data_IF_667729380256
#
_entry.id   IF_667729380256
#
_cell.length_a   1.000
_cell.length_b   1.000
_cell.length_c   1.000
_cell.angle_alpha   90.00
_cell.angle_beta   90.00
_cell.angle_gamma   90.00
#
_symmetry.space_group_name_H-M   'P 1'
#
loop_
_entity.id
_entity.type
_entity.pdbx_description
1 polymer ?
#
# COMPACT_ATOMS: atom_id res chain seq x y z
N UNK A 1 43.38 21.34 -10.06
CA UNK A 1 43.12 19.77 -10.31
C UNK A 1 42.84 19.45 -8.91
N UNK A 2 41.61 19.43 -8.44
CA UNK A 2 40.71 18.80 -7.07
C UNK A 2 39.71 17.66 -7.62
N UNK A 3 40.02 16.70 -7.45
CA UNK A 3 39.10 15.76 -7.31
C UNK A 3 38.06 15.52 -6.71
N UNK A 4 36.68 15.34 -7.32
CA UNK A 4 35.70 15.46 -6.27
C UNK A 4 35.33 14.28 -6.45
N UNK A 5 35.41 13.26 -5.32
CA UNK A 5 34.87 11.73 -5.32
C UNK A 5 33.70 12.23 -5.06
N UNK A 6 32.91 11.18 -6.17
CA UNK A 6 31.60 10.81 -6.26
C UNK A 6 31.36 9.95 -4.65
N UNK A 7 30.53 10.71 -3.70
CA UNK A 7 30.05 9.97 -3.09
C UNK A 7 29.31 8.54 -3.06
N UNK A 8 29.63 7.17 -2.98
CA UNK A 8 29.13 6.10 -3.71
C UNK A 8 27.86 5.92 -2.62
N UNK A 9 26.31 5.93 -2.68
CA UNK A 9 25.35 5.61 -1.72
C UNK A 9 25.49 3.79 -1.62
N UNK A 10 25.66 3.71 -0.25
CA UNK A 10 25.98 2.61 0.28
C UNK A 10 24.61 1.72 -0.43
N UNK A 11 24.99 0.86 -1.27
CA UNK A 11 23.29 -0.32 -1.32
C UNK A 11 23.46 -0.93 0.06
N UNK A 12 22.27 -0.82 0.68
CA UNK A 12 21.70 -1.81 1.71
C UNK A 12 21.74 -3.13 1.35
N UNK A 13 22.26 -4.08 1.74
CA UNK A 13 22.15 -5.78 1.29
C UNK A 13 20.64 -5.91 2.31
N UNK A 14 19.52 -6.84 1.80
CA UNK A 14 18.69 -7.12 2.75
C UNK A 14 18.92 -8.46 3.73
N UNK A 15 20.35 -8.62 3.72
CA UNK A 15 20.33 -9.76 4.76
C UNK A 15 21.15 -9.46 5.97
N UNK A 16 21.27 -8.14 6.43
CA UNK A 16 22.08 -7.44 7.26
C UNK A 16 21.02 -6.71 8.42
N UNK A 17 19.86 -7.10 7.82
CA UNK A 17 18.77 -6.43 8.94
C UNK A 17 17.75 -7.25 9.32
N UNK A 18 17.80 -8.67 9.47
CA UNK A 18 17.04 -9.74 9.85
C UNK A 18 16.51 -9.19 11.30
N UNK A 19 15.94 -8.61 11.78
CA UNK A 19 14.67 -8.92 12.99
C UNK A 19 14.09 -10.15 13.15
N UNK A 20 13.33 -10.51 14.15
CA UNK A 20 12.66 -11.46 13.62
C UNK A 20 11.77 -11.82 12.40
N UNK A 21 11.65 -12.46 12.28
CA UNK A 21 10.59 -12.52 11.14
C UNK A 21 9.40 -12.94 10.98
N UNK A 22 8.26 -12.53 9.99
CA UNK A 22 6.99 -12.95 9.90
C UNK A 22 6.21 -13.89 10.74
N UNK A 23 7.15 -15.04 11.01
CA UNK A 23 6.86 -15.84 12.15
C UNK A 23 6.08 -15.59 13.50
N UNK A 24 7.21 -14.40 13.80
CA UNK A 24 7.12 -13.73 15.44
C UNK A 24 6.20 -12.82 15.29
N UNK A 25 5.70 -11.84 13.75
CA UNK A 25 4.82 -11.13 13.69
C UNK A 25 3.28 -11.78 13.98
N UNK A 26 3.11 -13.05 13.05
CA UNK A 26 1.85 -13.68 12.80
C UNK A 26 1.72 -14.39 14.23
N UNK A 27 2.43 -14.77 15.24
CA UNK A 27 2.50 -15.19 16.58
C UNK A 27 2.02 -14.33 17.48
N UNK A 28 2.30 -13.38 17.55
CA UNK A 28 1.64 -11.88 18.03
C UNK A 28 0.53 -10.96 17.70
N UNK A 29 0.08 -11.40 16.44
CA UNK A 29 -0.76 -10.60 16.05
C UNK A 29 -1.99 -11.86 16.59
N UNK A 30 -2.01 -13.31 16.17
CA UNK A 30 -2.80 -14.19 16.82
C UNK A 30 -2.92 -13.83 18.46
N UNK A 31 -2.37 -14.08 19.37
CA UNK A 31 -2.09 -13.71 20.53
C UNK A 31 -2.66 -12.47 20.73
N UNK A 32 -2.81 -11.13 20.44
CA UNK A 32 -3.06 -10.45 20.65
C UNK A 32 -5.01 -10.64 20.09
N UNK A 33 -4.87 -11.30 18.95
CA UNK A 33 -6.13 -11.33 18.61
C UNK A 33 -7.27 -11.70 19.45
N UNK A 34 -6.87 -12.84 20.22
CA UNK A 34 -7.18 -13.88 21.04
C UNK A 34 -7.73 -12.82 22.39
N UNK A 35 -6.25 -12.25 23.07
CA UNK A 35 -6.67 -11.45 24.22
C UNK A 35 -7.72 -10.77 24.34
N UNK A 36 -8.23 -9.82 22.50
CA UNK A 36 -9.03 -9.04 22.47
C UNK A 36 -10.60 -9.17 22.25
N UNK A 37 -10.69 -10.25 21.40
CA UNK A 37 -12.17 -10.57 20.66
C UNK A 37 -12.05 -12.22 20.99
N UNK A 38 -11.20 -12.33 21.74
CA UNK A 38 -11.47 -14.56 21.60
C UNK A 38 -11.59 -15.50 20.28
N UNK A 39 -10.81 -14.41 18.84
CA UNK A 39 -10.76 -15.36 18.19
C UNK A 39 -9.09 -14.86 16.78
N UNK A 40 -9.31 -15.71 16.31
CA UNK A 40 -7.59 -15.63 15.62
C UNK A 40 -7.65 -14.21 14.68
N UNK A 41 -8.58 -13.70 14.03
CA UNK A 41 -8.86 -12.55 13.54
C UNK A 41 -9.28 -11.75 13.93
N UNK A 42 -9.46 -10.54 13.78
CA UNK A 42 -10.16 -9.37 14.74
C UNK A 42 -11.48 -8.84 13.14
N UNK A 43 -10.99 -9.46 11.66
CA UNK A 43 -12.40 -9.52 11.10
C UNK A 43 -12.65 -10.80 11.02
N UNK A 44 -13.80 -11.17 11.23
CA UNK A 44 -14.50 -12.23 10.59
C UNK A 44 -14.58 -12.68 8.95
N UNK A 45 -15.51 -13.42 8.46
CA UNK A 45 -15.69 -13.38 6.86
C UNK A 45 -15.66 -12.38 5.76
N UNK A 46 -15.03 -12.45 4.93
CA UNK A 46 -14.55 -11.42 3.99
C UNK A 46 -15.64 -12.04 2.69
N UNK A 47 -16.38 -10.93 2.30
CA UNK A 47 -17.38 -11.08 1.85
C UNK A 47 -17.15 -10.50 0.21
N UNK A 48 -16.28 -11.23 -0.71
CA UNK A 48 -16.03 -10.39 -2.16
C UNK A 48 -15.90 -9.32 -2.60
N UNK A 49 -17.76 -9.33 -3.21
CA UNK A 49 -19.17 -8.42 -4.09
C UNK A 49 -18.55 -7.34 -2.74
N UNK A 50 -18.52 -7.10 -1.81
CA UNK A 50 -18.39 -6.07 -1.32
C UNK A 50 -17.15 -5.66 -0.77
N UNK A 51 -15.73 -6.62 -0.91
CA UNK A 51 -14.44 -6.16 -0.51
C UNK A 51 -13.68 -4.92 -1.95
N UNK A 52 -12.84 -3.85 -1.84
CA UNK A 52 -11.81 -3.95 -2.76
C UNK A 52 -10.89 -3.83 -2.24
N UNK A 53 -9.86 -4.43 -3.28
CA UNK A 53 -8.44 -4.11 -3.03
C UNK A 53 -7.97 -3.02 -3.15
N UNK A 54 -7.00 -2.64 -2.61
CA UNK A 54 -6.80 -1.03 -2.57
C UNK A 54 -5.01 -1.08 -2.94
N UNK A 55 -4.57 -1.35 -4.18
CA UNK A 55 -3.23 -1.61 -4.74
C UNK A 55 -2.81 -0.13 -4.66
N UNK A 56 -1.67 0.67 -3.34
CA UNK A 56 -0.98 1.71 -3.33
C UNK A 56 -0.08 1.95 -3.96
N UNK A 57 -0.18 2.68 -5.00
CA UNK A 57 1.28 3.27 -5.57
C UNK A 57 2.51 2.33 -5.93
N UNK A 58 1.74 1.29 -6.93
CA UNK A 58 2.49 0.20 -7.63
C UNK A 58 2.60 0.81 -8.82
N UNK A 59 3.19 2.45 -8.97
CA UNK A 59 4.37 2.71 -9.95
C UNK A 59 5.28 2.61 -10.17
N UNK A 60 5.93 2.99 -11.48
CA UNK A 60 7.65 2.69 -11.20
C UNK A 60 8.42 3.46 -10.34
N UNK A 61 8.15 5.07 -10.41
CA UNK A 61 8.40 6.00 -9.45
C UNK A 61 8.67 5.71 -8.18
N UNK A 62 8.08 4.23 -7.48
CA UNK A 62 8.45 3.68 -6.15
C UNK A 62 8.62 2.08 -6.23
N UNK A 63 8.65 1.74 -7.45
CA UNK A 63 9.09 -0.02 -7.58
C UNK A 63 10.42 0.20 -8.41
N UNK A 64 10.66 0.63 -9.69
CA UNK A 64 11.80 0.29 -10.11
C UNK A 64 12.90 1.09 -9.79
N UNK A 65 14.17 0.11 -9.97
CA UNK A 65 15.20 0.79 -9.64
C UNK A 65 15.69 2.09 -10.25
N UNK A 66 16.22 3.19 -9.62
CA UNK A 66 16.67 4.84 -10.35
C UNK A 66 15.53 5.31 -10.14
N UNK A 67 14.67 5.51 -9.62
CA UNK A 67 13.79 6.38 -9.11
C UNK A 67 13.83 6.94 -8.15
N UNK A 68 13.35 8.06 -7.61
CA UNK A 68 13.61 8.58 -6.41
C UNK A 68 13.02 7.72 -5.32
N UNK A 69 12.21 7.99 -5.52
CA UNK A 69 11.37 7.07 -3.72
C UNK A 69 11.44 4.91 -4.08
N UNK A 70 11.94 4.07 -4.82
CA UNK A 70 12.00 3.30 -5.46
C UNK A 70 12.18 2.73 -4.14
N UNK A 71 11.34 1.75 -3.98
CA UNK A 71 10.93 0.78 -2.62
C UNK A 71 12.19 -0.31 -2.74
N UNK A 72 12.85 -0.79 -2.30
CA UNK A 72 14.03 -2.42 -2.48
C UNK A 72 12.95 -3.21 -2.45
N UNK A 73 11.98 -3.61 -1.34
CA UNK A 73 11.08 -4.90 -1.16
C UNK A 73 9.87 -4.94 -2.01
N UNK A 74 9.68 -3.81 -2.80
CA UNK A 74 8.53 -3.20 -4.03
C UNK A 74 8.30 -4.21 -4.87
N UNK A 75 9.37 -5.24 -5.26
CA UNK A 75 8.80 -6.20 -6.36
C UNK A 75 9.13 -7.18 -5.81
N UNK A 76 9.48 -7.99 -4.73
CA UNK A 76 9.70 -8.91 -4.09
C UNK A 76 8.12 -9.12 -3.57
N UNK A 77 7.17 -8.25 -3.06
CA UNK A 77 5.53 -8.40 -3.00
C UNK A 77 4.82 -8.95 -4.33
N UNK A 78 5.20 -8.37 -5.51
CA UNK A 78 4.65 -8.48 -6.70
C UNK A 78 3.76 -9.71 -6.98
N UNK A 79 4.13 -10.56 -6.72
CA UNK A 79 3.82 -12.53 -6.75
C UNK A 79 2.45 -12.79 -6.38
N UNK A 80 2.48 -11.95 -4.89
CA UNK A 80 1.51 -12.29 -3.77
C UNK A 80 1.02 -11.44 -4.24
N UNK A 81 0.77 -10.04 -4.73
CA UNK A 81 -0.14 -8.84 -4.71
C UNK A 81 -1.21 -9.32 -6.08
N UNK A 82 -0.54 -9.82 -6.75
CA UNK A 82 -1.21 -10.39 -8.04
C UNK A 82 -1.97 -11.59 -8.05
N UNK A 83 -1.09 -12.39 -7.39
CA UNK A 83 -1.98 -13.55 -6.75
C UNK A 83 -3.25 -13.46 -6.21
N UNK A 84 -3.44 -12.39 -5.39
CA UNK A 84 -4.39 -11.93 -4.69
C UNK A 84 -5.63 -11.60 -5.42
N UNK A 85 -5.21 -10.43 -6.05
CA UNK A 85 -6.45 -9.47 -7.16
C UNK A 85 -6.43 -10.49 -7.90
N UNK A 86 -6.04 -11.41 -8.74
CA UNK A 86 -6.47 -12.79 -9.61
C UNK A 86 -7.61 -13.40 -8.55
N UNK A 87 -7.42 -14.27 -7.55
CA UNK A 87 -8.57 -14.64 -6.90
C UNK A 87 -9.61 -14.11 -6.17
N UNK A 88 -9.38 -13.25 -6.23
CA UNK A 88 -10.07 -12.04 -5.12
C UNK A 88 -10.90 -11.43 -6.40
N UNK A 89 -10.70 -11.05 -7.40
CA UNK A 89 -11.51 -10.48 -8.48
C UNK A 89 -12.30 -11.77 -8.97
N UNK A 90 -11.68 -12.83 -9.33
CA UNK A 90 -12.82 -13.95 -9.80
C UNK A 90 -13.96 -14.63 -8.50
N UNK A 91 -13.37 -14.18 -7.55
CA UNK A 91 -14.71 -14.24 -6.70
C UNK A 91 -15.41 -12.73 -6.36
N UNK A 92 -15.12 -11.59 -7.19
CA UNK A 92 -16.54 -10.79 -7.45
C UNK A 92 -15.51 -9.49 -6.55
N UNK A 93 -14.22 -9.91 -5.97
CA UNK A 93 -13.90 -8.42 -5.30
C UNK A 93 -13.48 -7.19 -6.06
N UNK A 94 -13.43 -6.17 -6.15
CA UNK A 94 -12.95 -5.02 -6.94
C UNK A 94 -11.55 -4.39 -6.65
N UNK A 95 -10.49 -5.15 -7.52
CA UNK A 95 -8.70 -3.93 -7.35
C UNK A 95 -9.25 -2.78 -8.00
N UNK A 96 -8.33 -1.96 -7.19
CA UNK A 96 -8.58 -0.62 -7.26
C UNK A 96 -6.77 -0.52 -7.58
N UNK A 97 -6.43 0.46 -8.66
CA UNK A 97 -4.73 0.97 -8.68
C UNK A 97 -5.16 2.37 -8.31
N UNK A 98 -4.00 2.20 -7.18
CA UNK A 98 -4.04 3.43 -6.75
C UNK A 98 -2.81 4.36 -7.17
N UNK A 99 -3.22 5.75 -7.53
CA UNK A 99 -1.41 6.07 -8.32
C UNK A 99 -1.37 7.88 -7.65
N UNK A 100 -0.51 7.82 -7.24
CA UNK A 100 0.34 9.20 -6.60
C UNK A 100 0.34 10.09 -7.82
N UNK A 101 -0.04 11.07 -8.21
CA UNK A 101 0.21 12.65 -8.77
C UNK A 101 0.89 13.10 -8.06
N UNK A 102 2.27 13.84 -8.87
CA UNK A 102 2.79 15.43 -8.32
C UNK A 102 2.52 16.64 -9.40
N UNK A 103 1.20 16.64 -10.05
CA UNK A 103 1.20 17.86 -11.15
C UNK A 103 1.02 18.85 -10.43
N UNK A 104 1.36 20.12 -11.02
CA UNK A 104 1.47 21.28 -9.95
C UNK A 104 0.43 21.77 -9.27
N UNK A 105 -0.76 21.08 -9.79
CA UNK A 105 -2.41 21.51 -9.01
C UNK A 105 -1.86 20.15 -7.83
N UNK A 106 -1.48 19.23 -8.12
CA UNK A 106 -1.54 17.89 -6.55
C UNK A 106 -0.67 18.63 -5.61
N UNK A 107 0.35 19.23 -6.14
CA UNK A 107 1.52 19.49 -5.00
C UNK A 107 0.94 21.43 -4.44
N UNK A 108 0.24 21.87 -4.81
CA UNK A 108 -0.08 22.95 -4.87
C UNK A 108 -0.32 23.35 -2.55
N UNK A 109 -0.87 22.41 -2.21
CA UNK A 109 -1.15 22.51 -0.95
C UNK A 109 -0.38 21.01 0.06
N UNK A 110 0.70 21.46 -0.73
CA UNK A 110 1.93 20.27 0.09
C UNK A 110 2.88 20.98 1.19
N UNK A 111 2.83 22.42 1.23
CA UNK A 111 3.88 23.42 1.82
C UNK A 111 4.75 22.52 2.95
N UNK A 112 4.15 21.73 4.05
CA UNK A 112 5.27 21.12 5.34
C UNK A 112 5.87 20.12 4.81
N UNK A 113 5.52 19.04 3.52
CA UNK A 113 6.21 18.02 2.79
C UNK A 113 7.08 18.60 1.83
N UNK A 114 7.06 19.60 1.10
CA UNK A 114 8.08 20.46 -0.03
C UNK A 114 9.42 20.86 1.18
N UNK A 115 8.73 21.56 2.59
CA UNK A 115 9.85 22.10 3.67
C UNK A 115 10.74 20.84 4.11
N UNK A 116 10.53 19.95 3.88
CA UNK A 116 11.22 18.80 4.19
C UNK A 116 12.04 18.11 3.33
N UNK A 117 12.16 18.30 1.97
CA UNK A 117 12.80 18.10 1.09
C UNK A 117 13.54 18.94 0.79
N UNK A 118 15.26 18.81 -0.02
CA UNK A 118 15.72 19.55 -0.63
C UNK A 118 14.94 20.17 -2.39
N UNK A 119 15.22 20.86 -2.79
CA UNK A 119 14.91 22.11 -4.02
C UNK A 119 15.04 21.07 -4.59
N UNK A 120 16.22 20.57 -4.75
CA UNK A 120 16.25 19.15 -6.34
C UNK A 120 15.69 18.01 -5.97
N UNK A 121 15.41 17.57 -4.70
CA UNK A 121 14.67 16.25 -4.62
C UNK A 121 13.05 16.48 -4.76
N UNK A 122 12.66 17.76 -4.44
CA UNK A 122 11.38 18.50 -4.79
C UNK A 122 10.83 18.20 -6.28
N UNK A 123 11.87 18.95 -6.82
CA UNK A 123 12.05 19.07 -8.68
C UNK A 123 11.95 18.02 -9.08
N UNK A 124 12.77 16.72 -8.86
CA UNK A 124 12.85 15.77 -9.28
C UNK A 124 11.54 14.57 -9.13
N UNK A 125 11.25 14.74 -7.76
CA UNK A 125 9.48 14.00 -7.71
C UNK A 125 8.50 14.86 -8.19
N UNK A 126 8.29 16.01 -8.77
CA UNK A 126 7.13 16.86 -9.45
C UNK A 126 7.27 15.94 -10.96
N UNK A 127 8.60 15.96 -11.43
CA UNK A 127 8.61 15.57 -12.59
C UNK A 127 8.75 14.33 -13.12
N UNK A 128 9.07 13.14 -11.93
CA UNK A 128 8.92 11.81 -12.26
C UNK A 128 7.63 11.17 -11.80
N UNK A 129 6.79 12.20 -11.57
CA UNK A 129 5.02 12.08 -11.01
C UNK A 129 4.20 12.53 -11.78
N UNK A 130 5.02 13.54 -13.03
CA UNK A 130 4.15 13.61 -13.87
C UNK A 130 3.40 12.90 -14.60
N UNK A 131 2.26 13.12 -14.96
CA UNK A 131 0.97 12.23 -15.60
C UNK A 131 1.63 11.49 -17.05
N UNK A 132 2.42 12.67 -17.08
CA UNK A 132 3.13 11.79 -18.96
C UNK A 132 4.54 11.58 -18.36
N UNK A 133 4.69 11.32 -17.79
CA UNK A 133 6.32 10.97 -17.38
C UNK A 133 6.04 8.99 -17.13
N UNK A 134 7.61 8.36 -17.29
CA UNK A 134 7.54 6.48 -17.05
C UNK A 134 7.02 6.75 -15.31
N UNK A 135 7.75 7.04 -14.65
CA UNK A 135 7.45 7.32 -13.21
C UNK A 135 6.47 7.18 -13.04
N UNK A 136 5.31 7.93 -13.10
CA UNK A 136 3.73 7.95 -12.95
C UNK A 136 3.35 6.40 -13.43
N UNK A 137 3.49 6.20 -14.48
CA UNK A 137 2.98 4.58 -15.24
C UNK A 137 2.40 3.75 -13.93
N UNK A 138 1.84 2.39 -14.02
CA UNK A 138 1.60 1.35 -13.41
C UNK A 138 3.31 0.47 -13.84
N UNK A 139 3.54 -0.32 -12.76
CA UNK A 139 4.28 -1.36 -13.14
C UNK A 139 4.08 -2.71 -14.31
N UNK A 140 4.96 -2.75 -15.29
CA UNK A 140 3.90 -3.49 -16.35
C UNK A 140 3.83 -4.61 -16.11
N UNK A 141 4.45 -5.21 -15.09
CA UNK A 141 3.79 -6.81 -14.85
C UNK A 141 2.84 -7.39 -13.53
N UNK A 142 2.38 -5.52 -13.23
CA UNK A 142 0.70 -5.90 -12.40
C UNK A 142 0.24 -6.58 -13.42
N UNK A 143 -0.41 -7.11 -13.10
CA UNK A 143 -2.05 -8.14 -13.50
C UNK A 143 -3.13 -6.89 -13.29
N UNK A 144 -3.15 -6.22 -13.72
CA UNK A 144 -3.90 -4.97 -14.08
C UNK A 144 -5.24 -5.11 -15.30
N UNK A 145 -6.17 -5.18 -14.83
CA UNK A 145 -7.63 -5.26 -15.95
C UNK A 145 -7.83 -4.23 -16.35
N UNK A 146 -8.38 -4.46 -17.96
CA UNK A 146 -9.36 -3.04 -17.95
C UNK A 146 -10.86 -2.77 -17.29
N UNK A 147 -11.25 -3.97 -17.00
CA UNK A 147 -12.47 -3.54 -15.37
C UNK A 147 -12.21 -3.33 -14.47
N UNK A 148 -10.67 -3.23 -14.09
CA UNK A 148 -9.95 -2.63 -12.82
C UNK A 148 -10.47 -0.91 -12.56
N UNK A 149 -10.24 -0.77 -11.35
CA UNK A 149 -10.36 0.73 -11.08
C UNK A 149 -9.09 1.06 -11.11
N UNK A 150 -9.00 2.88 -11.82
CA UNK A 150 -7.82 3.34 -11.69
C UNK A 150 -8.62 4.36 -10.37
N UNK A 151 -7.18 4.88 -9.46
CA UNK A 151 -8.15 6.13 -8.84
C UNK A 151 -6.56 6.98 -8.54
N UNK A 152 -6.61 7.98 -8.93
CA UNK A 152 -5.47 9.03 -8.60
C UNK A 152 -5.48 9.68 -7.43
N UNK A 153 -4.37 9.65 -6.71
CA UNK A 153 -4.37 10.68 -5.13
C UNK A 153 -3.38 11.81 -5.59
N UNK A 154 -3.47 12.90 -4.62
CA UNK A 154 -2.51 13.82 -4.81
C UNK A 154 -1.98 13.62 -3.04
N UNK A 155 -2.62 13.31 -2.07
CA UNK A 155 -2.04 13.10 -0.86
C UNK A 155 -1.24 11.81 -0.38
N UNK A 156 -1.12 11.44 0.84
CA UNK A 156 -0.39 10.04 1.32
C UNK A 156 -1.44 9.35 1.59
N UNK A 157 -2.97 9.56 2.17
CA UNK A 157 -4.01 8.90 2.21
C UNK A 157 -4.77 9.04 0.68
N UNK A 158 -5.53 7.71 0.07
CA UNK A 158 -6.10 7.89 -0.92
C UNK A 158 -7.62 8.48 -0.98
N UNK A 159 -7.90 8.42 0.97
CA UNK A 159 -9.41 9.03 1.56
C UNK A 159 -9.50 10.32 1.93
N UNK A 160 -8.44 10.96 2.45
CA UNK A 160 -8.06 12.43 3.21
C UNK A 160 -9.13 13.45 1.71
N UNK A 161 -9.83 14.21 2.75
CA UNK A 161 -10.46 14.89 2.12
C UNK A 161 -9.68 15.82 0.48
N UNK A 162 -10.19 15.77 -0.28
CA UNK A 162 -10.15 16.12 -1.75
C UNK A 162 -8.92 15.43 -1.99
N UNK A 163 -8.17 14.59 -1.95
CA UNK A 163 -6.93 13.56 -2.58
C UNK A 163 -7.60 12.82 -3.83
N UNK A 164 -8.84 12.87 -3.46
CA UNK A 164 -9.40 11.78 -4.79
C UNK A 164 -10.14 11.71 -4.58
N UNK A 165 -11.23 10.91 -5.60
CA UNK A 165 -12.77 10.43 -5.54
C UNK A 165 -12.70 8.66 -5.34
N UNK A 166 -12.31 8.35 -4.57
CA UNK A 166 -12.11 6.83 -4.09
C UNK A 166 -13.52 6.59 -3.41
N UNK A 167 -13.52 7.55 -2.36
CA UNK A 167 -14.63 7.04 -1.54
C UNK A 167 -16.02 7.23 -2.21
N UNK A 168 -16.15 8.03 -2.69
CA UNK A 168 -17.29 8.26 -3.61
C UNK A 168 -17.77 6.63 -4.41
N UNK A 169 -16.76 6.60 -5.10
CA UNK A 169 -16.60 5.58 -6.16
C UNK A 169 -16.63 3.93 -5.66
N UNK A 170 -16.16 3.70 -4.22
CA UNK A 170 -16.17 2.56 -3.04
C UNK A 170 -17.66 2.40 -3.21
N UNK A 171 -18.24 3.27 -2.70
CA UNK A 171 -19.86 3.91 -2.15
C UNK A 171 -21.00 3.88 -3.00
N UNK A 172 -20.63 4.16 -4.26
CA UNK A 172 -21.66 3.97 -5.06
C UNK A 172 -21.89 2.40 -5.74
N UNK A 173 -20.59 1.65 -5.46
CA UNK A 173 -20.50 0.14 -5.56
C UNK A 173 -20.67 -0.59 -4.40
N UNK A 174 -21.11 -0.19 -3.57
CA UNK A 174 -21.57 -0.92 -2.04
C UNK A 174 -20.42 -1.82 -1.52
N UNK A 175 -18.87 -1.08 -1.80
CA UNK A 175 -18.04 -1.84 -1.07
C UNK A 175 -17.89 -1.07 0.67
N UNK A 176 -17.51 -2.04 1.13
CA UNK A 176 -17.48 -2.09 3.18
C UNK A 176 -16.33 -2.38 3.48
N UNK A 177 -15.60 -2.93 2.52
CA UNK A 177 -14.23 -3.83 3.09
C UNK A 177 -13.25 -3.25 2.02
N UNK A 178 -12.03 -2.77 2.96
CA UNK A 178 -10.90 -2.98 1.89
C UNK A 178 -9.82 -3.82 2.51
N UNK A 179 -9.06 -4.50 1.69
CA UNK A 179 -7.56 -5.14 1.77
C UNK A 179 -6.39 -3.81 0.89
N UNK A 180 -5.75 -3.59 2.03
CA UNK A 180 -4.75 -2.59 1.91
C UNK A 180 -3.49 -3.34 1.22
N UNK A 181 -2.41 -2.79 -0.15
CA UNK A 181 -1.56 -3.16 -0.50
C UNK A 181 -0.87 -2.66 -1.06
N UNK A 182 0.47 -2.93 -1.45
CA UNK A 182 1.25 -1.99 -2.21
C UNK A 182 2.36 -1.43 -1.31
N UNK A 183 2.65 -0.23 -1.24
CA UNK A 183 3.75 0.90 -0.92
C UNK A 183 3.57 1.83 -0.60
N UNK A 184 4.44 2.77 0.59
CA UNK A 184 4.94 2.31 1.35
C UNK A 184 3.77 1.84 2.86
N UNK A 185 4.23 0.74 3.33
CA UNK A 185 3.56 -0.02 4.72
C UNK A 185 3.17 1.06 5.54
N UNK A 186 4.42 1.71 6.15
CA UNK A 186 3.82 2.55 7.54
C UNK A 186 3.44 4.00 6.77
N UNK A 187 3.73 4.10 5.16
CA UNK A 187 3.42 5.56 4.81
C UNK A 187 2.21 5.99 4.25
N UNK A 188 1.90 5.38 2.94
CA UNK A 188 0.36 5.34 2.37
C UNK A 188 -0.53 4.59 2.19
N UNK A 189 0.30 3.46 2.34
CA UNK A 189 -0.87 2.05 2.75
C UNK A 189 -0.92 2.34 4.59
N UNK A 190 -0.58 2.55 5.22
CA UNK A 190 -1.10 2.92 6.50
C UNK A 190 -1.96 4.32 6.87
N UNK A 191 -1.69 5.52 6.30
CA UNK A 191 -2.44 6.43 6.34
C UNK A 191 -4.07 6.07 5.45
N UNK A 192 -3.62 5.67 4.73
CA UNK A 192 -4.66 5.27 3.63
C UNK A 192 -5.71 4.65 4.69
N UNK A 193 -5.38 3.66 5.21
CA UNK A 193 -6.04 2.53 6.25
C UNK A 193 -6.66 3.35 7.05
N UNK A 194 -5.77 3.80 8.23
CA UNK A 194 -6.35 4.79 9.10
C UNK A 194 -7.48 5.52 8.64
N UNK A 195 -7.30 6.30 7.79
CA UNK A 195 -8.64 7.24 7.09
C UNK A 195 -9.67 5.74 6.32
N UNK A 196 -9.43 5.17 5.79
CA UNK A 196 -10.35 4.23 5.49
C UNK A 196 -11.41 3.45 6.64
N UNK A 197 -10.74 3.00 7.47
CA UNK A 197 -11.11 2.85 9.17
C UNK A 197 -12.01 3.96 9.78
N UNK A 198 -11.33 5.08 10.00
CA UNK A 198 -12.53 6.68 10.39
C UNK A 198 -13.64 6.86 9.35
N UNK A 199 -13.47 6.54 8.14
CA UNK A 199 -14.62 6.59 7.20
C UNK A 199 -15.76 4.78 7.21
N UNK A 200 -15.27 4.32 8.45
CA UNK A 200 -16.44 3.15 8.38
C UNK A 200 -16.06 1.98 7.35
N UNK A 201 -15.36 1.56 6.91
CA UNK A 201 -14.55 0.46 6.25
C UNK A 201 -13.97 -0.42 7.24
N UNK A 202 -14.19 -1.53 6.81
CA UNK A 202 -13.90 -2.80 7.34
C UNK A 202 -12.29 -2.69 6.66
N UNK A 203 -10.77 -2.82 7.58
CA UNK A 203 -9.69 -2.68 6.84
C UNK A 203 -9.02 -3.80 7.34
N UNK A 204 -7.83 -4.39 6.21
CA UNK A 204 -7.46 -5.50 6.76
C UNK A 204 -6.22 -4.81 6.02
N UNK A 205 -4.96 -5.25 6.43
CA UNK A 205 -3.49 -5.25 5.64
C UNK A 205 -3.56 -6.24 5.32
N UNK A 206 -2.63 -6.14 4.28
CA UNK A 206 -2.43 -7.76 3.50
C UNK A 206 -1.09 -7.99 3.80
N UNK A 207 -0.23 -8.25 4.76
CA UNK A 207 0.67 -8.65 5.45
C UNK A 207 1.69 -8.97 4.00
N UNK A 208 1.84 -9.81 3.63
CA UNK A 208 2.50 -10.70 2.89
C UNK A 208 2.63 -9.91 0.96
N UNK A 209 1.51 -8.76 0.85
CA UNK A 209 1.40 -7.91 -0.20
C UNK A 209 1.24 -6.13 0.33
N UNK A 210 2.56 -6.24 1.13
CA UNK A 210 2.79 -4.36 1.50
C UNK A 210 4.22 -4.99 1.79
N UNK A 211 4.82 -4.01 1.08
CA UNK A 211 6.21 -3.63 1.52
C UNK A 211 6.81 -2.56 1.94
N UNK A 212 7.85 -2.23 2.18
CA UNK A 212 8.31 -0.94 3.00
C UNK A 212 9.93 -0.54 2.40
N UNK A 213 10.58 0.22 3.35
CA UNK A 213 12.24 0.54 3.09
C UNK A 213 12.77 -0.81 3.97
N UNK A 214 12.20 -0.71 4.92
CA UNK A 214 12.95 -2.02 6.00
C UNK A 214 12.00 -2.93 6.39
N UNK A 215 11.97 -4.41 6.27
CA UNK A 215 11.74 -4.84 7.47
C UNK A 215 11.02 -4.85 8.77
N UNK A 216 11.82 -3.63 9.49
CA UNK A 216 11.42 -3.03 10.94
C UNK A 216 10.24 -2.36 10.63
N UNK A 217 10.45 -1.20 9.93
CA UNK A 217 9.61 -0.34 9.05
C UNK A 217 7.97 -1.05 9.20
N UNK A 218 8.21 -2.07 8.26
CA UNK A 218 6.93 -2.85 8.12
C UNK A 218 6.02 -3.53 9.07
N UNK A 219 7.10 -3.84 9.74
CA UNK A 219 6.55 -4.82 11.29
C UNK A 219 5.91 -3.77 12.25
N UNK A 220 6.83 -2.47 12.41
CA UNK A 220 6.16 -1.67 13.41
C UNK A 220 4.93 -0.89 12.78
N UNK A 221 4.72 -1.12 11.22
CA UNK A 221 3.56 -0.41 11.14
C UNK A 221 2.27 -1.51 11.39
N UNK A 222 2.60 -2.85 10.67
CA UNK A 222 1.42 -3.41 10.99
C UNK A 222 0.63 -3.78 12.42
N UNK A 223 2.23 -3.86 13.16
CA UNK A 223 1.52 -3.30 14.81
C UNK A 223 1.06 -2.67 15.26
N UNK A 224 1.49 -1.35 14.41
CA UNK A 224 0.95 -0.27 15.03
C UNK A 224 -0.97 -0.14 14.35
N UNK A 225 -0.94 -0.36 13.33
CA UNK A 225 -2.72 -0.36 13.04
C UNK A 225 -3.13 -1.93 13.51
N UNK A 226 -2.34 -3.23 13.92
CA UNK A 226 -3.47 -4.00 14.51
C UNK A 226 -4.20 -4.12 15.76
N UNK A 227 -5.59 -3.80 15.57
CA UNK A 227 -6.65 -3.74 16.87
C UNK A 227 -7.01 -2.39 17.03
N UNK A 228 -6.42 -1.98 16.35
CA UNK A 228 -7.07 -0.16 16.32
C UNK A 228 -7.59 0.28 14.92
N UNK A 229 -6.66 0.43 14.06
CA UNK A 229 -7.25 0.80 12.55
C UNK A 229 -7.53 -0.18 11.46
N UNK A 230 -6.84 -1.73 11.88
CA UNK A 230 -6.80 -2.72 10.83
C UNK A 230 -6.91 -3.79 11.58
N UNK A 231 -7.12 -5.32 10.84
CA UNK A 231 -6.87 -6.80 10.84
C UNK A 231 -5.52 -6.80 10.14
N UNK A 232 -4.97 -7.68 10.38
CA UNK A 232 -3.50 -8.02 9.59
C UNK A 232 -3.47 -9.50 9.19
N UNK A 233 -3.71 -9.74 7.91
CA UNK A 233 -4.10 -11.29 7.81
C UNK A 233 -3.03 -11.33 6.26
N UNK A 234 -2.71 -12.32 6.08
CA UNK A 234 -1.49 -12.74 4.65
C UNK A 234 -2.38 -13.22 3.63
N UNK A 235 -2.18 -12.91 2.63
CA UNK A 235 -2.87 -13.20 1.46
C UNK A 235 -3.66 -14.80 1.36
N UNK A 236 -2.84 -15.84 1.93
CA UNK A 236 -3.81 -17.08 2.27
C UNK A 236 -4.77 -17.34 3.03
N UNK A 237 -4.61 -16.64 3.81
CA UNK A 237 -5.60 -16.38 5.37
C UNK A 237 -6.29 -15.71 4.75
N UNK A 238 -6.63 -14.51 3.57
CA UNK A 238 -7.87 -13.68 3.32
C UNK A 238 -7.96 -14.56 2.46
N UNK A 239 -7.77 -15.34 1.14
CA UNK A 239 -8.36 -16.47 0.84
C UNK A 239 -8.84 -17.64 1.32
N UNK A 240 -8.42 -18.19 2.51
CA UNK A 240 -9.34 -18.80 2.99
C UNK A 240 -10.29 -18.60 3.77
N UNK A 241 -10.77 -17.47 4.56
CA UNK A 241 -11.83 -16.30 5.00
C UNK A 241 -12.92 -15.91 4.03
N UNK A 242 -12.59 -16.19 2.18
CA UNK A 242 -13.43 -15.34 0.97
C UNK A 242 -14.45 -16.04 1.04
N UNK A 243 -15.98 -15.92 1.34
CA UNK A 243 -16.37 -16.87 0.48
C UNK A 243 -17.28 -16.27 -0.31
N UNK A 244 -17.70 -16.62 -1.35
CA UNK A 244 -18.54 -17.47 -2.36
C UNK A 244 -20.07 -17.32 -1.46
N UNK A 245 -20.57 -15.96 -1.40
CA UNK A 245 -21.97 -15.92 -1.21
C UNK A 245 -23.07 -16.68 -1.96
N UNK A 246 -23.73 -17.58 -1.26
CA UNK A 246 -24.91 -18.60 -1.48
C UNK A 246 -25.90 -18.28 -2.33
#
# INVERSE_FOLDING_TARGET
MSDQGQATVPVLNHKDIAGPGLDSLETWLRNRSQQRVGRNFLLGEIRPKRTAILNVDMQHYFMSPGFQAACPMAIDIMPELNHLNREMRDLGALPVWIQTSASDEAISGWGNYAALQSPEGWSRRRQELAPDHEGFRLHPDLDVRETDLVSVKTRFSAFIQGASDLDQQLRERGVDTVLITGVATGVCCETTARDAMMLNYRVIMVSDALAALTQESHENALKALFGLFADVQSTRQILEHARVGK
#
